data_IF_642721681000
#
_entry.id   IF_642721681000
#
_cell.length_a   1.000
_cell.length_b   1.000
_cell.length_c   1.000
_cell.angle_alpha   90.00
_cell.angle_beta   90.00
_cell.angle_gamma   90.00
#
_symmetry.space_group_name_H-M   'P 1'
#
loop_
_entity.id
_entity.type
_entity.pdbx_description
1 polymer ?
#
# COMPACT_ATOMS: atom_id res chain seq x y z
N UNK A 1 -43.07 -30.94 -2.81
CA UNK A 1 -42.33 -31.37 -1.19
C UNK A 1 -42.13 -29.95 -0.86
N UNK A 2 -42.96 -28.87 -0.38
CA UNK A 2 -42.45 -28.25 0.33
C UNK A 2 -42.27 -28.22 1.81
N UNK A 3 -40.68 -28.54 2.28
CA UNK A 3 -40.25 -28.68 3.72
C UNK A 3 -40.91 -27.54 4.39
N UNK A 4 -41.22 -28.23 5.43
CA UNK A 4 -41.62 -27.62 6.36
C UNK A 4 -40.60 -26.98 7.28
N UNK A 5 -40.33 -26.10 7.44
CA UNK A 5 -39.04 -25.04 7.90
C UNK A 5 -38.97 -25.09 9.05
N UNK A 6 -40.40 -24.98 9.83
CA UNK A 6 -40.38 -25.00 11.22
C UNK A 6 -39.94 -26.69 11.69
N UNK A 7 -39.98 -27.33 11.19
CA UNK A 7 -39.61 -28.83 11.55
C UNK A 7 -38.21 -28.95 11.45
N UNK A 8 -37.10 -27.66 10.84
CA UNK A 8 -35.70 -27.97 10.78
C UNK A 8 -35.18 -27.24 12.25
N UNK A 9 -36.29 -26.73 13.03
CA UNK A 9 -35.78 -26.10 14.17
C UNK A 9 -36.23 -27.12 15.42
N UNK A 10 -34.94 -26.77 16.78
CA UNK A 10 -35.68 -27.26 18.17
C UNK A 10 -36.84 -26.54 18.49
N UNK A 11 -37.57 -28.29 18.64
CA UNK A 11 -39.40 -27.60 19.13
C UNK A 11 -39.26 -27.11 20.49
N UNK A 12 -38.55 -26.95 21.31
CA UNK A 12 -38.63 -26.28 22.55
C UNK A 12 -38.39 -25.12 22.37
N UNK A 13 -37.17 -24.80 21.62
CA UNK A 13 -36.55 -23.17 21.14
C UNK A 13 -37.41 -22.47 20.58
N UNK A 14 -38.29 -22.81 19.72
CA UNK A 14 -39.52 -21.90 18.64
C UNK A 14 -40.46 -21.89 19.86
N UNK A 15 -41.01 -22.87 20.86
CA UNK A 15 -41.36 -22.36 21.98
C UNK A 15 -41.79 -21.32 22.72
N UNK A 16 -40.72 -21.23 23.50
CA UNK A 16 -39.51 -20.19 23.70
C UNK A 16 -39.90 -18.67 23.15
N UNK A 17 -39.53 -18.80 21.81
CA UNK A 17 -39.53 -17.71 20.89
C UNK A 17 -40.75 -17.29 20.50
N UNK A 18 -41.67 -18.47 20.04
CA UNK A 18 -42.86 -18.17 20.15
C UNK A 18 -43.45 -17.37 21.33
N UNK A 19 -43.33 -17.97 22.19
CA UNK A 19 -44.30 -17.19 23.36
C UNK A 19 -43.78 -15.73 24.32
N UNK A 20 -42.22 -16.09 24.03
CA UNK A 20 -41.73 -14.53 24.68
C UNK A 20 -41.30 -13.98 23.92
N UNK A 21 -40.28 -13.79 23.32
CA UNK A 21 -39.87 -12.77 21.74
C UNK A 21 -41.27 -12.57 20.65
N UNK A 22 -41.88 -13.12 19.90
CA UNK A 22 -42.71 -12.71 19.26
C UNK A 22 -44.38 -12.78 19.99
N UNK A 23 -44.70 -13.11 20.92
CA UNK A 23 -45.58 -12.95 21.43
C UNK A 23 -47.41 -13.84 20.55
N UNK A 24 -46.69 -15.20 19.65
CA UNK A 24 -47.15 -15.85 18.45
C UNK A 24 -47.40 -17.13 18.95
N UNK A 25 -48.87 -17.64 19.17
CA UNK A 25 -48.75 -19.03 19.26
C UNK A 25 -48.36 -20.26 18.21
N UNK A 26 -47.46 -20.94 18.81
CA UNK A 26 -47.05 -22.08 17.67
C UNK A 26 -47.44 -22.90 16.74
N UNK A 27 -48.74 -22.37 16.85
CA UNK A 27 -50.08 -23.20 15.81
C UNK A 27 -49.83 -22.02 14.72
N UNK A 28 -50.16 -20.49 15.23
CA UNK A 28 -49.95 -19.56 13.54
C UNK A 28 -48.58 -19.25 13.22
N UNK A 29 -47.66 -19.56 13.68
CA UNK A 29 -46.12 -20.09 13.37
C UNK A 29 -46.49 -20.66 11.63
N UNK A 30 -46.09 -19.92 11.10
CA UNK A 30 -46.23 -19.79 9.47
C UNK A 30 -44.92 -19.56 9.13
N UNK A 31 -44.54 -20.98 7.98
CA UNK A 31 -43.16 -20.61 7.11
C UNK A 31 -42.57 -19.02 6.83
N UNK A 32 -43.51 -18.69 6.23
CA UNK A 32 -43.13 -17.31 5.95
C UNK A 32 -42.86 -16.08 6.99
N UNK A 33 -43.51 -16.38 7.73
CA UNK A 33 -43.64 -15.88 9.37
C UNK A 33 -42.32 -15.69 10.14
N UNK A 34 -41.78 -16.82 10.32
CA UNK A 34 -40.53 -17.63 10.64
C UNK A 34 -39.49 -16.79 9.75
N UNK A 35 -39.45 -16.92 8.24
CA UNK A 35 -38.45 -16.81 7.72
C UNK A 35 -38.51 -14.99 7.73
N UNK A 36 -39.36 -14.19 7.94
CA UNK A 36 -39.74 -12.80 8.16
C UNK A 36 -38.75 -12.62 9.43
N UNK A 37 -39.13 -13.07 11.14
CA UNK A 37 -38.45 -12.62 11.86
C UNK A 37 -36.74 -13.31 12.20
N UNK A 38 -36.56 -14.43 10.77
CA UNK A 38 -35.16 -14.80 11.03
C UNK A 38 -34.25 -13.34 10.32
N UNK A 39 -34.99 -13.11 9.13
CA UNK A 39 -34.73 -11.81 8.33
C UNK A 39 -34.42 -10.88 9.50
N UNK A 40 -35.33 -10.14 10.59
CA UNK A 40 -35.60 -8.96 11.11
C UNK A 40 -34.53 -9.05 12.52
N UNK A 41 -34.17 -10.69 12.59
CA UNK A 41 -33.14 -10.64 13.42
C UNK A 41 -31.73 -10.34 12.60
N UNK A 42 -31.59 -11.01 11.66
CA UNK A 42 -30.19 -10.75 10.89
C UNK A 42 -30.32 -9.36 10.75
N UNK A 43 -30.92 -8.58 10.59
CA UNK A 43 -31.44 -7.07 10.01
C UNK A 43 -30.58 -6.47 11.49
N UNK A 44 -30.86 -6.68 12.80
CA UNK A 44 -30.73 -6.43 14.57
C UNK A 44 -29.70 -6.50 14.41
N UNK A 45 -29.02 -8.22 14.69
CA UNK A 45 -27.89 -8.42 14.92
C UNK A 45 -26.64 -7.66 14.31
N UNK A 46 -26.81 -7.88 13.05
CA UNK A 46 -25.55 -6.83 12.37
C UNK A 46 -25.83 -5.50 12.65
N UNK A 47 -26.97 -4.50 12.91
CA UNK A 47 -27.23 -3.54 12.76
C UNK A 47 -27.07 -3.07 14.05
N UNK A 48 -27.66 -3.22 15.36
CA UNK A 48 -27.71 -2.80 16.27
C UNK A 48 -26.47 -2.67 17.65
N UNK A 49 -25.68 -3.04 17.55
CA UNK A 49 -24.05 -2.42 17.42
C UNK A 49 -23.45 -1.32 16.96
N UNK A 50 -24.00 -0.15 16.44
CA UNK A 50 -23.27 1.30 15.98
C UNK A 50 -22.06 0.62 15.66
N UNK A 51 -21.04 -0.33 14.58
CA UNK A 51 -19.60 -0.57 14.79
C UNK A 51 -19.33 0.57 14.34
N UNK A 52 -17.63 0.98 14.85
CA UNK A 52 -17.24 2.29 14.45
C UNK A 52 -16.75 1.97 12.83
N UNK A 53 -17.76 2.70 12.58
CA UNK A 53 -17.97 2.67 10.69
C UNK A 53 -16.77 2.78 9.93
N UNK A 54 -15.95 3.79 10.49
CA UNK A 54 -15.53 4.62 10.51
C UNK A 54 -13.84 4.14 10.53
N UNK A 55 -13.69 3.48 11.14
CA UNK A 55 -12.13 2.76 11.77
C UNK A 55 -12.55 1.20 10.98
N UNK A 56 -13.25 0.27 11.02
CA UNK A 56 -13.86 -0.27 10.23
C UNK A 56 -13.38 -0.04 8.66
N UNK A 57 -13.88 0.43 7.80
CA UNK A 57 -14.16 0.73 6.44
C UNK A 57 -12.67 1.35 6.37
N UNK A 58 -11.74 1.97 7.07
CA UNK A 58 -10.57 2.16 6.64
C UNK A 58 -9.61 0.99 6.82
N UNK A 59 -9.80 -0.01 7.66
CA UNK A 59 -9.31 -0.99 8.05
C UNK A 59 -9.43 -1.46 6.45
N UNK A 60 -10.76 -2.09 6.10
CA UNK A 60 -10.93 -3.29 5.15
C UNK A 60 -10.61 -2.22 3.81
N UNK A 61 -10.82 -1.02 3.32
CA UNK A 61 -10.89 -0.39 2.03
C UNK A 61 -9.43 0.44 1.90
N UNK A 62 -8.73 -0.19 1.04
CA UNK A 62 -7.27 0.22 1.04
C UNK A 62 -6.68 0.13 -0.61
N UNK A 63 -6.38 0.95 -0.73
CA UNK A 63 -5.65 1.18 -2.12
C UNK A 63 -4.11 0.02 -2.00
N UNK A 64 -4.12 -0.64 -3.44
CA UNK A 64 -3.46 -1.68 -3.18
C UNK A 64 -2.05 -1.15 -3.98
N UNK A 65 -1.38 -0.43 -2.90
CA UNK A 65 0.26 -0.30 -3.83
C UNK A 65 1.06 -0.97 -4.26
N UNK A 66 0.75 -2.24 -4.27
CA UNK A 66 1.58 -3.47 -5.24
C UNK A 66 1.06 -3.70 -6.65
N UNK A 67 -0.13 -3.30 -7.10
CA UNK A 67 -0.93 -3.47 -8.34
C UNK A 67 0.30 -2.11 -9.27
N UNK A 68 0.74 -2.24 -10.38
CA UNK A 68 1.05 -1.27 -11.34
C UNK A 68 0.55 -0.19 -12.00
N UNK A 69 -0.73 -0.96 -12.42
CA UNK A 69 -1.51 -0.10 -12.94
C UNK A 69 -2.52 1.01 -12.31
N UNK A 70 -2.53 1.93 -11.81
CA UNK A 70 -2.86 3.34 -11.15
C UNK A 70 -4.32 3.35 -11.28
N UNK A 71 -4.92 3.37 -12.30
CA UNK A 71 -6.25 3.36 -12.63
C UNK A 71 -6.84 2.12 -12.37
N UNK A 72 -6.50 0.69 -12.45
CA UNK A 72 -6.96 -0.40 -11.64
C UNK A 72 -6.95 -0.54 -9.89
N UNK A 73 -5.75 0.11 -9.72
CA UNK A 73 -5.55 0.48 -8.23
C UNK A 73 -6.98 1.25 -7.65
N UNK A 74 -7.29 2.12 -8.69
CA UNK A 74 -8.41 3.26 -7.90
C UNK A 74 -10.14 2.29 -8.25
N UNK A 75 -10.05 1.56 -9.13
CA UNK A 75 -11.32 0.84 -9.80
C UNK A 75 -11.40 -0.29 -8.08
N UNK A 76 -10.19 -0.99 -8.26
CA UNK A 76 -10.38 -2.06 -7.37
C UNK A 76 -10.16 -1.28 -5.82
N UNK A 77 -10.19 -0.14 -5.46
CA UNK A 77 -10.57 0.75 -3.94
C UNK A 77 -12.04 1.13 -4.56
N UNK A 78 -12.66 1.86 -5.27
CA UNK A 78 -13.80 1.43 -4.96
C UNK A 78 -14.84 0.26 -5.11
N UNK A 79 -14.63 -0.73 -5.90
CA UNK A 79 -14.60 -2.09 -6.06
C UNK A 79 -14.88 -2.42 -4.34
N UNK A 80 -13.73 -2.72 -3.51
CA UNK A 80 -13.52 -3.03 -2.11
C UNK A 80 -14.47 -2.14 -1.24
N UNK A 81 -14.65 -0.96 -1.98
CA UNK A 81 -15.38 0.07 -0.38
C UNK A 81 -17.34 -0.73 -1.01
N UNK A 82 -17.59 -0.78 -1.72
CA UNK A 82 -18.86 -1.57 -1.99
C UNK A 82 -19.26 -2.76 -1.78
N UNK A 83 -18.13 -3.68 -2.07
CA UNK A 83 -18.13 -5.29 -1.24
C UNK A 83 -17.96 -5.00 0.57
N UNK A 84 -17.34 -4.03 0.83
CA UNK A 84 -17.55 -3.83 2.44
C UNK A 84 -18.94 -3.36 2.81
N UNK A 85 -19.76 -2.73 2.48
CA UNK A 85 -20.41 -1.93 2.99
C UNK A 85 -21.78 -3.18 2.72
N UNK A 86 -21.98 -3.83 1.29
CA UNK A 86 -22.76 -5.27 0.88
C UNK A 86 -22.32 -6.21 2.31
N UNK A 87 -21.13 -6.73 2.34
CA UNK A 87 -20.91 -7.42 3.66
C UNK A 87 -21.12 -7.54 5.11
N UNK A 88 -21.02 -5.82 5.23
CA UNK A 88 -21.29 -5.55 6.60
C UNK A 88 -22.73 -5.13 6.57
N UNK A 89 -23.78 -5.14 5.99
CA UNK A 89 -24.97 -4.35 5.73
C UNK A 89 -25.11 -3.47 6.10
N UNK A 90 -23.94 -2.39 5.86
CA UNK A 90 -24.24 -0.97 5.91
C UNK A 90 -24.88 -0.05 4.62
N UNK A 91 -25.53 -0.63 4.21
CA UNK A 91 -26.30 0.19 2.73
C UNK A 91 -27.14 1.23 3.05
N UNK A 92 -27.97 1.09 4.11
CA UNK A 92 -28.56 1.68 4.77
C UNK A 92 -28.25 2.95 5.31
N UNK A 93 -27.32 2.85 5.49
CA UNK A 93 -26.51 3.96 6.15
C UNK A 93 -25.58 4.89 5.48
N UNK A 94 -25.62 4.81 3.39
CA UNK A 94 -25.93 5.57 2.76
C UNK A 94 -26.50 5.63 1.65
N UNK A 95 -27.65 5.95 1.79
CA UNK A 95 -28.82 5.88 1.36
C UNK A 95 -29.55 7.30 0.49
N UNK A 96 -29.28 8.17 1.62
CA UNK A 96 -29.96 9.69 1.80
C UNK A 96 -28.62 10.60 1.83
N UNK A 97 -28.94 11.89 1.30
CA UNK A 97 -27.54 12.79 0.49
C UNK A 97 -26.58 12.74 1.98
N UNK A 98 -27.30 12.51 3.25
CA UNK A 98 -26.06 12.97 4.25
C UNK A 98 -24.85 11.95 4.32
N UNK A 99 -26.15 10.56 4.02
CA UNK A 99 -25.34 9.02 3.92
C UNK A 99 -24.27 8.94 2.75
N UNK A 100 -24.46 9.81 1.44
CA UNK A 100 -23.87 9.82 0.49
C UNK A 100 -22.26 10.60 0.68
N UNK A 101 -22.46 11.83 1.46
CA UNK A 101 -21.57 12.88 2.19
C UNK A 101 -20.50 11.71 2.83
N UNK A 102 -20.81 11.12 3.73
CA UNK A 102 -20.48 10.30 5.10
C UNK A 102 -19.94 9.31 3.98
N UNK A 103 -20.39 8.74 3.29
CA UNK A 103 -19.50 7.54 2.35
C UNK A 103 -18.52 8.37 1.39
N UNK A 104 -18.46 9.66 1.06
CA UNK A 104 -17.06 10.34 -0.20
C UNK A 104 -16.36 10.48 1.44
N UNK A 105 -17.01 10.93 2.43
CA UNK A 105 -16.16 11.49 3.29
C UNK A 105 -15.16 10.26 4.02
N UNK A 106 -15.60 9.04 4.63
CA UNK A 106 -14.80 7.64 4.25
C UNK A 106 -13.81 7.40 3.41
N UNK A 107 -14.31 7.13 2.07
CA UNK A 107 -13.16 6.53 1.37
C UNK A 107 -12.53 7.57 1.33
N UNK A 108 -12.16 9.43 1.21
CA UNK A 108 -11.30 10.34 1.49
C UNK A 108 -10.68 9.70 2.09
N UNK A 109 -10.93 9.94 3.46
CA UNK A 109 -10.04 9.19 4.70
C UNK A 109 -9.16 8.00 4.78
N UNK A 110 -9.54 7.28 3.95
CA UNK A 110 -9.14 5.72 3.59
C UNK A 110 -8.25 5.61 2.03
N UNK A 111 -7.83 6.68 1.78
CA UNK A 111 -7.20 6.99 1.03
C UNK A 111 -5.17 6.94 1.41
N UNK A 112 -4.52 6.28 0.84
CA UNK A 112 -3.02 6.43 0.78
C UNK A 112 -2.24 6.09 -0.66
N UNK A 113 -1.05 7.10 -0.47
CA UNK A 113 -0.37 7.91 0.69
C UNK A 113 -1.00 9.12 1.24
N UNK A 114 -0.99 9.81 2.24
CA UNK A 114 -1.56 11.25 3.18
C UNK A 114 -1.20 12.42 2.44
N UNK A 115 0.04 12.32 1.50
CA UNK A 115 -0.12 13.80 0.34
C UNK A 115 -1.33 13.79 -0.37
N UNK A 116 -1.67 12.75 -0.87
CA UNK A 116 -2.94 12.15 -2.24
C UNK A 116 -4.31 12.38 -1.45
N UNK A 117 -4.63 12.05 -0.20
CA UNK A 117 -5.15 12.18 0.79
C UNK A 117 -5.67 13.94 0.77
N UNK A 118 -4.80 14.40 1.17
CA UNK A 118 -4.54 16.15 1.55
C UNK A 118 -5.03 16.72 0.32
N UNK A 119 -4.48 16.45 -0.50
CA UNK A 119 -4.53 17.21 -1.82
C UNK A 119 -5.75 17.32 -2.57
N UNK A 120 -6.98 15.92 -1.90
CA UNK A 120 -7.83 15.62 -2.31
C UNK A 120 -9.19 16.21 -1.70
N UNK A 121 -8.78 16.23 -0.24
CA UNK A 121 -9.60 16.89 0.72
C UNK A 121 -9.56 18.34 0.86
N UNK A 122 -8.58 18.98 -0.01
CA UNK A 122 -8.60 20.51 -0.55
C UNK A 122 -9.30 20.63 -1.65
N UNK A 123 -9.61 19.97 -2.87
CA UNK A 123 -10.07 19.82 -3.71
C UNK A 123 -11.10 20.02 -3.21
N UNK A 124 -11.76 19.20 -2.42
CA UNK A 124 -13.54 18.66 -2.18
C UNK A 124 -13.54 20.03 -1.11
N UNK A 125 -12.69 20.78 -0.77
CA UNK A 125 -13.22 22.06 0.26
C UNK A 125 -13.51 23.12 -0.94
N UNK A 126 -12.24 23.48 -1.76
CA UNK A 126 -12.41 25.02 -2.28
C UNK A 126 -12.88 25.02 -3.91
N UNK A 127 -12.68 23.78 -4.29
CA UNK A 127 -12.21 23.79 -5.51
C UNK A 127 -14.48 22.85 -6.11
N UNK A 128 -14.36 21.53 -5.61
CA UNK A 128 -15.62 21.09 -6.22
C UNK A 128 -15.97 20.61 -5.15
N UNK A 129 -17.08 21.24 -4.43
CA UNK A 129 -17.67 20.54 -3.46
C UNK A 129 -19.01 19.78 -4.27
N UNK A 130 -19.61 19.54 -5.61
CA UNK A 130 -20.21 18.37 -5.43
C UNK A 130 -19.76 16.96 -5.23
N UNK A 131 -18.43 16.86 -5.49
CA UNK A 131 -17.79 15.59 -5.55
C UNK A 131 -17.89 15.54 -4.40
N UNK A 132 -18.07 15.51 -3.01
CA UNK A 132 -18.60 15.58 -1.92
C UNK A 132 -19.79 14.81 -1.25
N UNK A 133 -20.64 14.56 -1.89
CA UNK A 133 -22.21 13.95 -2.68
C UNK A 133 -22.02 13.02 -3.56
N UNK A 134 -21.23 12.73 -4.63
CA UNK A 134 -21.07 11.95 -5.97
C UNK A 134 -20.32 11.21 -6.00
N UNK A 135 -20.26 10.42 -5.46
CA UNK A 135 -19.15 9.09 -5.98
C UNK A 135 -18.20 8.82 -7.08
N UNK A 136 -18.89 9.01 -8.47
CA UNK A 136 -18.62 9.33 -10.06
C UNK A 136 -17.69 10.69 -10.25
N UNK A 137 -18.00 11.55 -9.41
CA UNK A 137 -16.75 13.00 -9.28
C UNK A 137 -15.91 12.81 -8.73
N UNK A 138 -16.10 12.14 -7.30
CA UNK A 138 -14.86 11.71 -6.74
C UNK A 138 -14.02 11.19 -6.90
N UNK A 139 -14.66 9.95 -7.69
CA UNK A 139 -13.53 8.62 -8.58
C UNK A 139 -12.94 9.54 -10.03
N UNK A 140 -13.75 10.35 -10.31
CA UNK A 140 -12.97 10.96 -11.41
C UNK A 140 -11.35 12.05 -10.79
N UNK A 141 -11.73 12.52 -9.76
CA UNK A 141 -10.64 13.50 -9.36
C UNK A 141 -9.63 12.35 -8.94
N UNK A 142 -10.09 11.39 -7.74
CA UNK A 142 -9.27 10.65 -7.11
C UNK A 142 -7.96 10.18 -8.19
N UNK A 143 -8.91 9.67 -9.09
CA UNK A 143 -8.30 8.61 -10.39
C UNK A 143 -7.20 9.79 -11.01
N UNK A 144 -7.14 10.90 -11.40
CA UNK A 144 -6.47 12.17 -12.33
C UNK A 144 -5.52 12.35 -11.15
N UNK A 145 -5.57 12.32 -9.73
CA UNK A 145 -4.52 12.98 -9.33
C UNK A 145 -3.89 11.88 -8.54
N UNK A 146 -4.37 10.74 -8.82
CA UNK A 146 -3.29 9.64 -7.92
C UNK A 146 -2.84 9.24 -9.72
N UNK A 147 -3.06 9.64 -10.99
CA UNK A 147 -2.03 9.34 -12.16
C UNK A 147 -0.95 10.86 -11.80
N UNK A 148 -1.17 11.92 -11.36
CA UNK A 148 -0.46 13.15 -11.00
C UNK A 148 0.74 12.64 -10.10
N UNK A 149 0.79 12.03 -9.36
CA UNK A 149 1.38 11.43 -7.87
C UNK A 149 2.16 10.54 -8.66
N UNK A 150 1.62 9.36 -9.83
CA UNK A 150 2.26 8.67 -10.49
C UNK A 150 3.68 9.32 -10.99
N UNK A 151 3.29 9.92 -11.55
CA UNK A 151 4.42 10.49 -12.76
C UNK A 151 4.95 11.38 -12.17
N UNK A 152 4.91 12.36 -11.36
CA UNK A 152 6.07 12.51 -10.20
C UNK A 152 6.80 11.92 -9.69
N UNK A 153 6.09 10.89 -9.14
CA UNK A 153 7.18 9.60 -8.36
C UNK A 153 7.95 9.38 -9.13
N UNK A 154 8.06 8.90 -10.58
CA UNK A 154 8.88 8.34 -11.46
C UNK A 154 9.73 9.67 -11.93
N UNK A 155 9.29 10.78 -12.34
CA UNK A 155 10.24 12.12 -12.63
C UNK A 155 10.93 11.44 -11.47
N UNK A 156 11.00 11.83 -9.57
CA UNK A 156 11.65 12.16 -8.97
C UNK A 156 12.39 10.50 -8.84
N UNK A 157 12.12 9.56 -8.94
CA UNK A 157 13.30 8.26 -9.21
C UNK A 157 13.88 8.24 -10.13
N UNK A 158 13.51 8.71 -11.32
CA UNK A 158 14.55 9.26 -12.54
C UNK A 158 15.71 10.23 -12.33
N UNK A 159 14.84 11.58 -11.64
CA UNK A 159 16.32 12.13 -11.15
C UNK A 159 17.26 11.39 -10.25
N UNK A 160 16.86 10.98 -9.60
CA UNK A 160 17.51 10.37 -8.77
C UNK A 160 18.74 9.89 -8.79
N UNK A 161 18.18 8.77 -9.92
CA UNK A 161 19.10 7.73 -10.31
C UNK A 161 20.33 8.05 -11.24
N UNK A 162 19.62 9.21 -12.05
CA UNK A 162 20.68 10.25 -12.78
C UNK A 162 21.67 10.82 -12.28
N UNK A 163 21.22 11.42 -11.30
CA UNK A 163 22.38 12.08 -10.34
C UNK A 163 23.61 11.50 -9.54
N UNK A 164 23.36 9.80 -8.80
CA UNK A 164 24.36 8.80 -8.73
C UNK A 164 25.09 8.40 -9.58
N UNK A 165 24.13 8.41 -11.20
CA UNK A 165 25.38 7.88 -12.31
C UNK A 165 26.18 8.96 -12.45
N UNK A 166 26.10 10.41 -12.52
CA UNK A 166 26.69 11.42 -12.07
C UNK A 166 27.73 11.45 -11.64
N UNK A 167 27.76 11.61 -10.01
CA UNK A 167 28.82 11.28 -9.05
C UNK A 167 29.92 9.94 -9.69
N UNK A 168 29.31 8.74 -10.41
CA UNK A 168 30.35 7.85 -10.52
C UNK A 168 31.35 8.27 -11.76
N UNK A 169 30.70 8.95 -12.48
CA UNK A 169 31.36 9.70 -14.13
C UNK A 169 32.19 10.59 -12.70
N UNK A 170 32.13 11.39 -12.49
CA UNK A 170 32.85 12.45 -11.92
C UNK A 170 34.03 11.93 -11.45
N UNK A 171 33.65 10.84 -10.57
CA UNK A 171 34.74 10.16 -9.78
C UNK A 171 35.92 9.47 -10.55
N UNK A 172 35.53 8.95 -11.66
CA UNK A 172 36.08 8.39 -13.03
C UNK A 172 37.29 9.23 -13.70
N UNK A 173 37.08 10.45 -13.64
CA UNK A 173 37.96 11.69 -14.45
C UNK A 173 38.77 12.29 -13.41
N UNK A 174 39.08 12.04 -12.28
CA UNK A 174 39.87 12.81 -11.37
C UNK A 174 41.49 11.87 -11.24
N UNK A 175 41.47 10.81 -11.77
CA UNK A 175 42.57 9.53 -11.57
C UNK A 175 43.27 9.31 -12.77
N UNK A 176 43.20 10.10 -13.56
CA UNK A 176 43.81 9.40 -15.02
C UNK A 176 45.14 10.50 -14.98
N UNK A 177 46.41 9.66 -14.14
CA UNK A 177 47.95 10.24 -14.25
C UNK A 177 47.96 9.55 -15.88
N UNK A 178 48.53 9.94 -16.79
CA UNK A 178 49.22 9.53 -17.85
C UNK A 178 50.29 8.97 -18.19
N UNK A 179 50.05 7.60 -18.32
CA UNK A 179 51.07 6.36 -18.49
C UNK A 179 51.16 6.49 -20.12
N UNK A 180 52.36 7.37 -20.65
CA UNK A 180 53.22 6.91 -21.90
C UNK A 180 53.11 5.29 -21.84
N UNK A 181 52.46 4.42 -23.12
CA UNK A 181 53.83 3.70 -24.08
C UNK A 181 53.16 3.14 -25.42
N UNK A 182 53.74 3.63 -26.57
CA UNK A 182 53.75 2.74 -27.44
C UNK A 182 52.95 2.39 -28.85
N UNK A 183 53.30 3.22 -29.66
CA UNK A 183 52.53 2.72 -30.90
C UNK A 183 52.91 1.84 -32.14
N UNK A 184 51.81 0.73 -32.70
CA UNK A 184 52.37 -0.01 -33.92
C UNK A 184 51.05 0.34 -35.22
N UNK A 185 51.16 0.75 -35.89
CA UNK A 185 50.35 0.90 -36.89
C UNK A 185 49.88 -0.56 -37.97
N UNK A 186 48.69 -0.41 -38.25
CA UNK A 186 48.30 -0.92 -39.73
C UNK A 186 47.98 -2.32 -39.58
N UNK A 187 46.72 -2.79 -40.68
CA UNK A 187 45.91 -2.45 -41.65
C UNK A 187 45.03 -2.81 -41.72
N UNK A 188 43.83 -2.04 -42.41
CA UNK A 188 43.18 -2.33 -43.64
C UNK A 188 41.70 -3.43 -43.73
N UNK A 189 39.97 -2.79 -43.52
CA UNK A 189 39.06 -2.90 -44.42
C UNK A 189 38.17 -4.34 -44.29
N UNK A 190 37.21 -4.03 -44.39
CA UNK A 190 36.05 -4.59 -43.72
C UNK A 190 35.38 -5.42 -44.06
N UNK A 191 34.18 -6.20 -43.87
CA UNK A 191 32.73 -5.79 -44.37
C UNK A 191 31.67 -6.20 -43.16
N UNK A 192 30.45 -5.50 -44.04
CA UNK A 192 29.20 -5.56 -42.98
C UNK A 192 28.28 -6.70 -42.91
N UNK A 193 27.66 -7.00 -42.16
CA UNK A 193 26.11 -7.55 -42.41
C UNK A 193 25.14 -7.50 -41.19
N UNK A 194 23.79 -6.88 -41.57
CA UNK A 194 22.71 -7.11 -40.71
C UNK A 194 22.16 -8.31 -40.10
N UNK A 195 21.64 -7.89 -38.62
CA UNK A 195 20.29 -8.79 -38.40
C UNK A 195 20.20 -10.42 -38.38
N UNK A 196 20.11 -11.29 -37.26
CA UNK A 196 19.04 -11.89 -36.82
C UNK A 196 18.54 -13.02 -37.46
N UNK A 197 17.63 -13.90 -37.41
CA UNK A 197 17.07 -14.22 -35.61
C UNK A 197 17.14 -15.73 -34.68
N UNK A 198 16.21 -15.84 -33.78
CA UNK A 198 15.53 -16.43 -33.41
C UNK A 198 15.19 -18.34 -32.97
N UNK A 199 15.39 -18.51 -31.77
CA UNK A 199 14.45 -19.12 -31.11
C UNK A 199 14.96 -20.90 -31.28
N UNK A 200 14.26 -21.68 -30.06
CA UNK A 200 13.51 -22.69 -29.62
C UNK A 200 14.58 -23.60 -28.76
N UNK A 201 14.27 -23.92 -27.60
CA UNK A 201 14.29 -25.19 -26.84
C UNK A 201 15.52 -26.03 -26.07
N UNK A 202 15.33 -26.29 -25.26
CA UNK A 202 13.58 -27.59 -24.50
C UNK A 202 14.43 -28.14 -23.22
N UNK A 203 13.68 -27.83 -22.06
CA UNK A 203 13.73 -29.06 -20.98
C UNK A 203 14.48 -29.03 -19.98
N UNK A 204 14.23 -29.44 -18.35
CA UNK A 204 13.38 -29.81 -17.93
C UNK A 204 13.40 -29.40 -16.70
N UNK A 205 12.06 -29.96 -15.70
CA UNK A 205 11.77 -29.95 -14.13
C UNK A 205 11.84 -29.71 -12.96
N UNK A 206 10.90 -29.43 -12.48
CA UNK A 206 10.25 -29.63 -11.01
C UNK A 206 10.86 -28.95 -9.82
N UNK A 207 9.73 -28.49 -8.66
CA UNK A 207 9.66 -28.77 -7.76
C UNK A 207 9.68 -27.88 -6.45
N UNK A 208 8.78 -27.15 -6.25
CA UNK A 208 8.18 -27.14 -4.97
C UNK A 208 8.46 -26.82 -3.60
N UNK A 209 8.35 -25.62 -3.22
CA UNK A 209 7.57 -25.36 -2.00
C UNK A 209 8.14 -23.84 -1.05
N UNK A 210 7.93 -23.17 -1.21
CA UNK A 210 7.23 -22.44 0.49
C UNK A 210 8.53 -21.84 1.31
N UNK A 211 9.34 -20.89 1.53
CA UNK A 211 8.95 -19.87 3.23
C UNK A 211 10.13 -19.07 2.77
N UNK A 212 9.92 -17.98 3.67
CA UNK A 212 10.49 -16.84 4.05
C UNK A 212 11.75 -16.10 3.65
N UNK A 213 11.55 -15.08 3.53
CA UNK A 213 12.54 -13.80 3.10
C UNK A 213 13.58 -13.43 4.08
N UNK A 214 14.75 -13.46 3.66
CA UNK A 214 15.17 -12.84 4.80
C UNK A 214 16.37 -12.11 3.90
N UNK A 215 16.41 -10.90 4.26
CA UNK A 215 17.03 -9.45 3.95
C UNK A 215 18.53 -9.95 3.97
N UNK A 216 19.05 -10.27 2.59
CA UNK A 216 20.96 -10.33 2.68
C UNK A 216 21.15 -8.83 2.84
N UNK A 217 20.96 -8.52 3.98
CA UNK A 217 21.79 -6.88 4.49
C UNK A 217 23.72 -7.65 3.96
N UNK A 218 24.31 -7.15 3.36
CA UNK A 218 25.95 -7.62 2.99
C UNK A 218 26.74 -7.58 4.01
N UNK A 219 27.56 -8.57 3.89
CA UNK A 219 28.46 -9.10 5.07
C UNK A 219 29.68 -8.16 4.67
N UNK A 220 29.83 -6.90 4.99
CA UNK A 220 31.14 -6.00 4.43
C UNK A 220 31.38 -5.40 6.25
N UNK A 221 32.05 -5.46 7.11
CA UNK A 221 32.31 -5.20 8.11
C UNK A 221 32.71 -3.57 7.90
N UNK A 222 32.16 -2.65 9.67
CA UNK A 222 32.47 -1.22 8.92
C UNK A 222 33.83 -1.33 9.30
N UNK A 223 34.48 -0.11 8.73
CA UNK A 223 36.00 0.35 8.56
C UNK A 223 35.82 1.25 9.83
N UNK A 224 36.41 0.81 10.58
CA UNK A 224 36.67 1.76 12.60
C UNK A 224 35.80 1.06 13.04
N UNK A 225 35.08 0.02 12.97
CA UNK A 225 34.29 -0.74 14.07
C UNK A 225 32.92 -0.19 14.58
N UNK A 226 32.60 -0.32 15.43
CA UNK A 226 31.00 -0.66 16.15
C UNK A 226 31.63 0.64 17.07
N UNK A 227 30.40 1.93 16.85
CA UNK A 227 30.17 3.21 16.91
C UNK A 227 30.25 3.42 18.93
N UNK A 228 29.82 1.89 19.75
CA UNK A 228 29.84 2.22 20.72
C UNK A 228 31.17 0.86 21.27
N UNK A 229 30.99 0.00 20.82
CA UNK A 229 31.78 -1.32 21.49
C UNK A 229 33.30 -1.30 20.65
N UNK A 230 33.34 -0.59 19.78
CA UNK A 230 34.78 -0.97 18.99
C UNK A 230 34.69 -2.62 18.12
N UNK A 231 33.76 -3.01 18.30
CA UNK A 231 33.57 -4.46 18.08
C UNK A 231 33.38 -4.43 16.28
N UNK A 232 33.54 -5.65 15.42
CA UNK A 232 33.51 -5.87 14.16
C UNK A 232 31.88 -6.03 13.36
N UNK A 233 31.31 -5.39 14.04
CA UNK A 233 29.82 -4.98 13.49
C UNK A 233 29.47 -3.89 13.29
N UNK A 234 28.25 -3.45 12.50
CA UNK A 234 27.65 -2.39 12.79
C UNK A 234 27.07 -2.22 13.99
N UNK A 235 26.71 -0.70 14.56
CA UNK A 235 25.86 -0.21 15.65
C UNK A 235 24.32 0.01 15.76
N UNK A 236 23.73 -0.93 14.62
CA UNK A 236 22.48 -1.51 14.67
C UNK A 236 22.49 -2.84 15.31
N UNK A 237 23.49 -3.72 14.85
CA UNK A 237 23.76 -5.37 15.63
C UNK A 237 24.56 -5.30 16.85
N UNK A 238 24.86 -3.86 17.32
CA UNK A 238 25.49 -3.37 18.84
C UNK A 238 24.87 -4.44 19.72
N UNK A 239 25.30 -5.72 20.55
CA UNK A 239 24.72 -6.33 21.30
C UNK A 239 24.61 -5.77 23.06
N UNK A 240 25.73 -4.82 22.82
CA UNK A 240 25.89 -3.32 24.08
C UNK A 240 25.43 -2.28 24.29
N UNK A 241 24.82 -2.08 23.12
CA UNK A 241 24.17 -0.63 22.95
C UNK A 241 22.45 -0.94 22.98
N UNK A 242 21.82 0.43 23.75
CA UNK A 242 20.74 0.03 24.13
C UNK A 242 19.85 0.67 23.22
N UNK A 243 18.35 0.65 22.43
CA UNK A 243 17.87 0.70 21.57
C UNK A 243 17.97 2.27 21.01
N UNK A 244 17.84 3.14 22.46
CA UNK A 244 17.76 4.95 22.18
C UNK A 244 19.51 4.99 21.47
N UNK A 245 19.87 4.34 22.16
CA UNK A 245 21.59 5.03 22.44
C UNK A 245 22.20 4.32 20.57
N UNK A 246 21.50 3.48 20.11
CA UNK A 246 21.95 3.55 18.71
C UNK A 246 21.29 4.18 17.92
N UNK A 247 20.02 4.60 18.35
CA UNK A 247 19.57 5.80 17.51
C UNK A 247 20.32 6.88 17.55
N UNK A 248 20.91 7.65 18.39
CA UNK A 248 21.37 8.52 19.19
C UNK A 248 23.04 8.55 18.17
N UNK A 249 24.11 7.59 18.46
CA UNK A 249 24.80 7.39 17.74
C UNK A 249 24.36 7.31 16.40
N UNK A 250 23.80 7.07 15.30
CA UNK A 250 23.32 7.25 14.30
C UNK A 250 23.08 8.85 13.58
N UNK A 251 22.56 9.21 14.63
CA UNK A 251 21.96 10.72 14.24
C UNK A 251 23.34 11.61 14.99
N UNK A 252 23.80 11.39 15.66
CA UNK A 252 25.21 12.01 16.12
C UNK A 252 26.43 12.25 14.56
N UNK A 253 26.03 10.93 14.07
CA UNK A 253 27.12 10.36 13.27
C UNK A 253 26.35 10.90 11.74
N UNK A 254 25.54 11.24 11.37
CA UNK A 254 24.45 11.78 10.27
C UNK A 254 25.02 13.13 10.30
N UNK A 255 25.35 13.89 11.87
CA UNK A 255 25.10 15.43 12.05
C UNK A 255 26.72 15.46 11.74
N UNK A 256 27.97 14.97 12.07
CA UNK A 256 28.96 15.30 11.80
C UNK A 256 29.28 15.33 10.60
N UNK A 257 28.78 14.25 10.07
CA UNK A 257 29.05 14.18 8.17
C UNK A 257 28.45 15.12 7.63
N UNK A 258 27.30 15.55 7.48
CA UNK A 258 27.01 17.05 7.28
C UNK A 258 27.73 18.63 7.57
N UNK A 259 28.34 18.46 8.71
CA UNK A 259 29.23 19.42 9.15
C UNK A 259 30.84 19.50 8.30
N UNK A 260 31.12 18.21 8.25
CA UNK A 260 32.34 18.40 7.39
C UNK A 260 31.73 18.56 5.99
N UNK A 261 30.80 18.15 5.42
CA UNK A 261 30.28 18.90 4.25
C UNK A 261 30.13 20.27 3.82
N UNK A 262 29.64 20.86 5.10
CA UNK A 262 29.87 22.13 5.21
C UNK A 262 30.83 22.98 5.34
N UNK A 263 32.16 22.38 6.08
CA UNK A 263 33.20 22.86 6.21
C UNK A 263 34.01 22.86 4.75
N UNK A 264 34.28 21.01 4.21
CA UNK A 264 34.52 21.42 2.76
C UNK A 264 34.11 22.49 1.51
N UNK A 265 32.82 22.89 1.53
CA UNK A 265 32.11 23.53 0.72
C UNK A 265 32.89 25.12 0.75
N UNK A 266 33.12 25.61 1.95
CA UNK A 266 33.04 26.71 2.60
C UNK A 266 34.53 27.19 2.26
N UNK A 267 35.80 25.86 2.09
CA UNK A 267 37.27 25.90 2.37
C UNK A 267 37.17 25.88 0.53
N UNK A 268 36.36 25.70 -0.10
CA UNK A 268 36.57 25.66 -1.53
C UNK A 268 35.75 27.29 -2.24
N UNK A 269 35.43 27.65 -1.43
CA UNK A 269 35.05 29.32 -1.98
C UNK A 269 35.96 30.30 -1.44
N UNK A 270 37.08 30.08 -0.83
CA UNK A 270 38.16 31.22 -0.62
C UNK A 270 39.37 30.45 -1.77
#
# INVERSE_FOLDING_TARGET
>A
MTTDICSSFEPSLLEVLCDLEWGIDKADLTNELLLGKIDAILATVKNNTVPNVAVEFKAAVRINLQETDVRERVVQFFRSSRQVIEEHGWSEFFIDQEGQKLKCKLLVASLEPQTLREEIESILAYQNRVARSDEKVLFKIILEKALEHERDFQRRKRQRNSARVGEKADNARGSSRPKKKFKTKESEEPKSNLLQPQEIGVHEKQGRKVQHAQSKAGTTKPVGGCLKCKGDHWIVKCPVATHDEKADLLRQQHERRNREKTDRKKITQE
#
